data_IF_691890116354
#
_entry.id   IF_691890116354
#
_cell.length_a   1.000
_cell.length_b   1.000
_cell.length_c   1.000
_cell.angle_alpha   90.00
_cell.angle_beta   90.00
_cell.angle_gamma   90.00
#
_symmetry.space_group_name_H-M   'P 1'
#
loop_
_entity.id
_entity.type
_entity.pdbx_description
1 polymer ?
2 polymer ?
#
# COMPACT_ATOMS: atom_id res chain seq x y z
N UNK A 14 -4.59 -16.63 6.70
CA UNK A 14 -5.31 -16.33 5.42
C UNK A 14 -5.56 -14.84 5.21
N UNK A 15 -4.58 -14.16 4.63
CA UNK A 15 -4.66 -12.73 4.40
C UNK A 15 -5.70 -12.26 3.40
N UNK A 16 -6.31 -13.18 2.68
CA UNK A 16 -7.32 -12.78 1.71
C UNK A 16 -8.68 -12.65 2.39
N UNK A 17 -8.97 -13.59 3.27
CA UNK A 17 -10.22 -13.56 4.04
C UNK A 17 -10.19 -12.29 4.89
N UNK A 18 -9.01 -11.94 5.36
CA UNK A 18 -8.81 -10.77 6.19
C UNK A 18 -9.11 -9.49 5.41
N UNK A 19 -8.89 -9.51 4.10
CA UNK A 19 -9.15 -8.32 3.28
C UNK A 19 -10.63 -8.26 2.97
N UNK A 20 -11.28 -9.41 3.02
CA UNK A 20 -12.71 -9.51 2.76
C UNK A 20 -13.47 -8.88 3.94
N UNK A 21 -13.26 -9.41 5.14
CA UNK A 21 -13.91 -8.89 6.33
C UNK A 21 -13.58 -7.42 6.53
N UNK A 22 -12.39 -7.04 6.11
CA UNK A 22 -11.99 -5.66 6.25
C UNK A 22 -12.91 -4.80 5.41
N UNK A 23 -13.34 -5.34 4.26
CA UNK A 23 -14.23 -4.60 3.37
C UNK A 23 -15.70 -4.63 3.79
N UNK A 24 -16.09 -5.65 4.56
CA UNK A 24 -17.47 -5.75 5.04
C UNK A 24 -17.66 -4.77 6.17
N UNK A 25 -16.70 -4.75 7.09
CA UNK A 25 -16.79 -3.85 8.22
C UNK A 25 -16.91 -2.42 7.75
N UNK A 26 -16.08 -2.02 6.79
CA UNK A 26 -16.14 -0.64 6.32
C UNK A 26 -17.54 -0.30 5.86
N UNK A 27 -18.19 -1.27 5.24
CA UNK A 27 -19.54 -1.09 4.74
C UNK A 27 -20.45 -0.81 5.94
N UNK A 28 -20.64 -1.82 6.78
CA UNK A 28 -21.48 -1.69 7.96
C UNK A 28 -21.07 -0.51 8.88
N UNK A 29 -19.84 -0.04 8.76
CA UNK A 29 -19.44 1.08 9.59
C UNK A 29 -20.15 2.31 9.04
N UNK A 30 -20.06 2.51 7.74
CA UNK A 30 -20.68 3.66 7.08
C UNK A 30 -22.20 3.60 7.26
N UNK A 31 -22.74 2.39 7.32
CA UNK A 31 -24.16 2.16 7.52
C UNK A 31 -24.52 2.78 8.85
N UNK A 32 -24.03 2.16 9.92
CA UNK A 32 -24.25 2.61 11.30
C UNK A 32 -24.07 4.12 11.47
N UNK A 33 -23.06 4.69 10.83
CA UNK A 33 -22.84 6.11 10.97
C UNK A 33 -24.00 6.87 10.36
N UNK A 34 -24.27 6.58 9.09
CA UNK A 34 -25.34 7.22 8.35
C UNK A 34 -26.66 7.20 9.13
N UNK A 35 -26.93 6.11 9.85
CA UNK A 35 -28.12 6.04 10.68
C UNK A 35 -27.91 7.04 11.82
N UNK A 36 -26.92 6.78 12.67
CA UNK A 36 -26.63 7.66 13.79
C UNK A 36 -26.72 9.14 13.41
N UNK A 37 -26.07 9.51 12.31
CA UNK A 37 -26.06 10.90 11.89
C UNK A 37 -27.38 11.40 11.31
N UNK A 38 -28.40 10.55 11.30
CA UNK A 38 -29.69 10.96 10.78
C UNK A 38 -30.05 10.58 9.35
N UNK A 39 -29.09 10.60 8.43
CA UNK A 39 -29.36 10.27 7.02
C UNK A 39 -30.34 9.11 6.80
N UNK A 40 -30.16 8.02 7.54
CA UNK A 40 -31.05 6.88 7.41
C UNK A 40 -31.86 6.81 8.70
N UNK A 41 -32.96 6.08 8.68
CA UNK A 41 -33.80 5.98 9.87
C UNK A 41 -33.32 5.01 10.92
N UNK A 42 -33.55 5.38 12.17
CA UNK A 42 -33.20 4.56 13.31
C UNK A 42 -33.93 5.18 14.50
N UNK A 43 -34.84 4.42 15.12
CA UNK A 43 -35.59 4.97 16.25
C UNK A 43 -34.68 5.21 17.45
N UNK A 44 -34.86 6.36 18.12
CA UNK A 44 -34.16 6.89 19.29
C UNK A 44 -33.51 5.94 20.31
N UNK A 45 -34.24 4.94 20.79
CA UNK A 45 -33.69 4.00 21.77
C UNK A 45 -32.49 3.22 21.25
N UNK A 46 -32.27 3.29 19.94
CA UNK A 46 -31.16 2.60 19.30
C UNK A 46 -29.89 3.44 19.27
N UNK A 47 -30.06 4.75 19.34
CA UNK A 47 -28.94 5.68 19.31
C UNK A 47 -27.72 5.15 20.07
N UNK A 48 -27.96 4.29 21.05
CA UNK A 48 -26.88 3.72 21.82
C UNK A 48 -26.24 2.54 21.11
N UNK A 49 -27.04 1.54 20.74
CA UNK A 49 -26.52 0.37 20.03
C UNK A 49 -25.62 0.85 18.90
N UNK A 50 -26.08 1.89 18.20
CA UNK A 50 -25.32 2.46 17.10
C UNK A 50 -23.93 2.84 17.56
N UNK A 51 -23.84 3.87 18.39
CA UNK A 51 -22.55 4.34 18.90
C UNK A 51 -21.67 3.21 19.38
N UNK A 52 -22.25 2.22 20.04
CA UNK A 52 -21.43 1.11 20.50
C UNK A 52 -20.87 0.35 19.29
N UNK A 53 -21.70 0.12 18.27
CA UNK A 53 -21.25 -0.58 17.07
C UNK A 53 -20.14 0.17 16.36
N UNK A 54 -20.34 1.47 16.21
CA UNK A 54 -19.37 2.31 15.55
C UNK A 54 -18.02 2.35 16.27
N UNK A 55 -17.89 1.58 17.35
CA UNK A 55 -16.64 1.52 18.10
C UNK A 55 -16.08 0.10 18.04
N UNK A 56 -16.97 -0.88 18.05
CA UNK A 56 -16.54 -2.26 17.95
C UNK A 56 -16.00 -2.47 16.55
N UNK A 57 -16.73 -1.96 15.56
CA UNK A 57 -16.31 -2.09 14.18
C UNK A 57 -14.95 -1.44 13.98
N UNK A 58 -14.77 -0.20 14.45
CA UNK A 58 -13.48 0.46 14.29
C UNK A 58 -12.34 -0.34 14.91
N UNK A 59 -12.55 -0.88 16.11
CA UNK A 59 -11.52 -1.66 16.74
C UNK A 59 -11.23 -2.90 15.88
N UNK A 60 -12.28 -3.56 15.40
CA UNK A 60 -12.11 -4.74 14.56
C UNK A 60 -11.30 -4.43 13.31
N UNK A 61 -11.54 -3.26 12.72
CA UNK A 61 -10.83 -2.87 11.52
C UNK A 61 -9.35 -2.73 11.83
N UNK A 62 -9.02 -1.94 12.85
CA UNK A 62 -7.63 -1.77 13.24
C UNK A 62 -6.95 -3.12 13.48
N UNK A 63 -7.55 -3.96 14.32
CA UNK A 63 -6.99 -5.28 14.59
C UNK A 63 -6.74 -6.00 13.28
N UNK A 64 -7.77 -6.05 12.44
CA UNK A 64 -7.68 -6.72 11.16
C UNK A 64 -6.56 -6.13 10.30
N UNK A 65 -6.48 -4.81 10.26
CA UNK A 65 -5.45 -4.17 9.46
C UNK A 65 -4.06 -4.59 9.94
N UNK A 66 -3.84 -4.57 11.25
CA UNK A 66 -2.55 -4.96 11.83
C UNK A 66 -2.15 -6.36 11.40
N UNK A 67 -3.04 -7.32 11.61
CA UNK A 67 -2.77 -8.69 11.24
C UNK A 67 -2.32 -8.81 9.78
N UNK A 68 -2.57 -7.77 9.00
CA UNK A 68 -2.23 -7.79 7.58
C UNK A 68 -0.80 -7.36 7.28
N UNK A 69 -0.13 -6.74 8.25
CA UNK A 69 1.23 -6.24 8.05
C UNK A 69 2.24 -7.23 7.48
N UNK A 70 2.31 -8.44 8.05
CA UNK A 70 3.25 -9.45 7.57
C UNK A 70 3.12 -9.60 6.06
N UNK A 71 1.89 -9.70 5.58
CA UNK A 71 1.64 -9.84 4.14
C UNK A 71 2.24 -8.68 3.36
N UNK A 72 1.98 -7.46 3.82
CA UNK A 72 2.50 -6.28 3.13
C UNK A 72 4.00 -6.13 3.27
N UNK A 73 4.59 -6.84 4.23
CA UNK A 73 6.04 -6.78 4.41
C UNK A 73 6.70 -7.68 3.36
N UNK A 74 6.17 -8.89 3.20
CA UNK A 74 6.70 -9.80 2.20
C UNK A 74 6.68 -9.03 0.88
N UNK A 75 5.59 -8.32 0.62
CA UNK A 75 5.49 -7.54 -0.59
C UNK A 75 6.61 -6.52 -0.66
N UNK A 76 6.94 -5.95 0.49
CA UNK A 76 7.99 -4.95 0.60
C UNK A 76 9.31 -5.60 0.19
N UNK A 77 9.47 -6.87 0.54
CA UNK A 77 10.66 -7.62 0.19
C UNK A 77 10.67 -7.87 -1.32
N UNK A 78 9.59 -8.46 -1.81
CA UNK A 78 9.48 -8.77 -3.22
C UNK A 78 9.76 -7.54 -4.06
N UNK A 79 9.44 -6.37 -3.54
CA UNK A 79 9.68 -5.17 -4.32
C UNK A 79 11.16 -4.87 -4.34
N UNK A 80 11.83 -5.15 -3.23
CA UNK A 80 13.27 -4.93 -3.12
C UNK A 80 13.90 -5.84 -4.16
N UNK A 81 13.74 -7.15 -3.95
CA UNK A 81 14.28 -8.15 -4.86
C UNK A 81 14.09 -7.77 -6.31
N UNK A 82 12.85 -7.52 -6.70
CA UNK A 82 12.57 -7.15 -8.07
C UNK A 82 13.31 -5.90 -8.51
N UNK A 83 13.39 -4.91 -7.63
CA UNK A 83 14.10 -3.70 -7.99
C UNK A 83 15.54 -4.07 -8.29
N UNK A 84 16.12 -4.89 -7.42
CA UNK A 84 17.50 -5.33 -7.60
C UNK A 84 17.63 -5.98 -8.96
N UNK A 85 16.91 -7.08 -9.12
CA UNK A 85 16.93 -7.83 -10.35
C UNK A 85 16.90 -6.93 -11.58
N UNK A 86 16.02 -5.95 -11.60
CA UNK A 86 15.95 -5.07 -12.76
C UNK A 86 17.21 -4.22 -12.87
N UNK A 87 17.69 -3.73 -11.74
CA UNK A 87 18.89 -2.90 -11.75
C UNK A 87 20.06 -3.66 -12.37
N UNK A 88 20.22 -4.92 -11.95
CA UNK A 88 21.29 -5.77 -12.45
C UNK A 88 21.16 -5.95 -13.95
N UNK A 89 20.02 -6.46 -14.39
CA UNK A 89 19.80 -6.66 -15.81
C UNK A 89 20.10 -5.36 -16.54
N UNK A 90 19.98 -4.25 -15.82
CA UNK A 90 20.25 -2.97 -16.43
C UNK A 90 21.73 -2.87 -16.73
N UNK A 91 22.54 -3.15 -15.72
CA UNK A 91 23.99 -3.09 -15.85
C UNK A 91 24.47 -4.00 -16.96
N UNK A 92 23.90 -5.19 -17.06
CA UNK A 92 24.30 -6.09 -18.12
C UNK A 92 24.00 -5.42 -19.45
N UNK A 93 22.77 -4.92 -19.61
CA UNK A 93 22.39 -4.24 -20.85
C UNK A 93 23.36 -3.11 -21.13
N UNK A 94 23.59 -2.29 -20.12
CA UNK A 94 24.48 -1.15 -20.24
C UNK A 94 25.84 -1.53 -20.83
N UNK A 95 26.35 -2.71 -20.47
CA UNK A 95 27.64 -3.18 -20.97
C UNK A 95 27.55 -3.65 -22.42
N UNK A 96 26.51 -4.40 -22.74
CA UNK A 96 26.32 -4.88 -24.10
C UNK A 96 26.28 -3.68 -25.04
N UNK A 97 25.65 -2.59 -24.59
CA UNK A 97 25.58 -1.38 -25.41
C UNK A 97 26.98 -1.00 -25.80
N UNK A 98 27.77 -0.67 -24.78
CA UNK A 98 29.16 -0.26 -24.93
C UNK A 98 29.90 -1.14 -25.93
N UNK A 99 29.76 -2.46 -25.80
CA UNK A 99 30.44 -3.34 -26.73
C UNK A 99 30.03 -2.97 -28.15
N UNK A 100 28.72 -2.84 -28.39
CA UNK A 100 28.23 -2.47 -29.72
C UNK A 100 28.78 -1.12 -30.17
N UNK A 101 28.76 -0.14 -29.28
CA UNK A 101 29.28 1.18 -29.60
C UNK A 101 30.75 1.05 -30.01
N UNK A 102 31.51 0.23 -29.29
CA UNK A 102 32.90 0.03 -29.63
C UNK A 102 32.92 -0.56 -31.03
N UNK A 103 32.18 -1.65 -31.21
CA UNK A 103 32.09 -2.32 -32.50
C UNK A 103 31.84 -1.32 -33.62
N UNK A 104 31.00 -0.33 -33.37
CA UNK A 104 30.72 0.68 -34.38
C UNK A 104 31.99 1.48 -34.67
N UNK A 105 32.48 2.21 -33.67
CA UNK A 105 33.69 3.01 -33.83
C UNK A 105 34.78 2.22 -34.54
N UNK A 106 34.73 0.90 -34.42
CA UNK A 106 35.74 0.06 -35.04
C UNK A 106 35.37 -0.38 -36.45
N UNK A 107 34.10 -0.69 -36.68
CA UNK A 107 33.65 -1.12 -38.00
C UNK A 107 33.26 0.07 -38.88
N UNK A 108 32.14 0.71 -38.55
CA UNK A 108 31.66 1.85 -39.33
C UNK A 108 32.53 3.11 -39.17
N UNK B 2 5.76 -1.39 3.32
CA UNK B 2 5.11 -0.80 2.11
C UNK B 2 4.56 0.57 2.46
N UNK B 3 4.61 1.51 1.51
CA UNK B 3 4.08 2.83 1.80
C UNK B 3 2.57 2.81 1.75
N UNK B 4 2.01 2.18 0.72
CA UNK B 4 0.56 2.12 0.61
C UNK B 4 -0.05 1.55 1.89
N UNK B 5 0.59 0.54 2.46
CA UNK B 5 0.07 -0.05 3.69
C UNK B 5 0.14 0.95 4.82
N UNK B 6 1.11 1.85 4.75
CA UNK B 6 1.27 2.86 5.79
C UNK B 6 0.25 3.96 5.60
N UNK B 7 0.02 4.35 4.36
CA UNK B 7 -0.96 5.39 4.06
C UNK B 7 -2.34 4.87 4.46
N UNK B 8 -2.54 3.56 4.36
CA UNK B 8 -3.82 3.00 4.74
C UNK B 8 -3.94 3.08 6.27
N UNK B 9 -2.83 2.86 6.98
CA UNK B 9 -2.86 2.93 8.44
C UNK B 9 -3.11 4.36 8.89
N UNK B 10 -2.34 5.29 8.35
CA UNK B 10 -2.49 6.69 8.71
C UNK B 10 -3.87 7.20 8.34
N UNK B 11 -4.40 6.70 7.23
CA UNK B 11 -5.72 7.10 6.78
C UNK B 11 -6.75 6.61 7.80
N UNK B 12 -6.75 5.31 8.07
CA UNK B 12 -7.68 4.75 9.02
C UNK B 12 -7.56 5.50 10.35
N UNK B 13 -6.34 5.87 10.71
CA UNK B 13 -6.11 6.60 11.95
C UNK B 13 -6.90 7.91 11.98
N UNK B 14 -6.78 8.70 10.92
CA UNK B 14 -7.48 9.98 10.81
C UNK B 14 -8.99 9.81 10.83
N UNK B 15 -9.49 8.73 10.25
CA UNK B 15 -10.92 8.55 10.23
C UNK B 15 -11.41 8.21 11.64
N UNK B 16 -10.68 7.33 12.33
CA UNK B 16 -11.06 6.95 13.69
C UNK B 16 -11.21 8.22 14.53
N UNK B 17 -10.32 9.17 14.32
CA UNK B 17 -10.37 10.40 15.07
C UNK B 17 -11.58 11.21 14.67
N UNK B 18 -11.87 11.28 13.37
CA UNK B 18 -13.04 12.03 12.94
C UNK B 18 -14.33 11.45 13.51
N UNK B 19 -14.43 10.13 13.58
CA UNK B 19 -15.62 9.54 14.15
C UNK B 19 -15.73 9.96 15.60
N UNK B 20 -14.59 10.06 16.29
CA UNK B 20 -14.60 10.47 17.68
C UNK B 20 -15.02 11.93 17.80
N UNK B 21 -14.45 12.79 16.96
CA UNK B 21 -14.78 14.20 16.99
C UNK B 21 -16.26 14.37 16.70
N UNK B 22 -16.80 13.51 15.85
CA UNK B 22 -18.21 13.56 15.52
C UNK B 22 -19.03 13.04 16.68
N UNK B 23 -18.79 11.79 17.09
CA UNK B 23 -19.55 11.22 18.21
C UNK B 23 -19.59 12.16 19.39
N UNK B 24 -18.44 12.71 19.76
CA UNK B 24 -18.39 13.62 20.91
C UNK B 24 -19.02 14.98 20.63
N UNK B 25 -19.02 15.40 19.38
CA UNK B 25 -19.64 16.67 19.03
C UNK B 25 -21.14 16.46 19.12
N UNK B 26 -21.62 15.38 18.50
CA UNK B 26 -23.03 15.04 18.54
C UNK B 26 -23.35 14.85 20.01
N UNK B 27 -23.11 13.64 20.50
CA UNK B 27 -23.36 13.29 21.89
C UNK B 27 -23.41 14.46 22.86
N UNK B 28 -22.28 15.12 23.08
CA UNK B 28 -22.23 16.24 24.02
C UNK B 28 -23.15 17.41 23.74
N UNK B 29 -23.07 18.03 22.56
CA UNK B 29 -23.98 19.13 22.27
C UNK B 29 -25.40 18.57 22.34
N UNK B 30 -26.08 18.45 21.20
CA UNK B 30 -27.42 17.89 21.24
C UNK B 30 -27.25 16.38 21.24
N UNK B 31 -27.95 15.67 22.13
CA UNK B 31 -27.85 14.22 22.15
C UNK B 31 -28.44 13.70 20.85
N UNK B 32 -28.41 14.58 19.85
CA UNK B 32 -28.93 14.36 18.52
C UNK B 32 -30.44 14.41 18.62
N UNK B 33 -30.91 15.27 19.53
CA UNK B 33 -32.34 15.46 19.76
C UNK B 33 -32.99 14.18 20.25
N UNK B 49 -25.50 23.56 23.13
CA UNK B 49 -25.30 24.98 23.38
C UNK B 49 -25.34 25.77 22.07
N UNK B 50 -24.89 25.13 20.99
CA UNK B 50 -24.85 25.74 19.66
C UNK B 50 -26.22 25.70 18.98
N UNK B 51 -26.56 26.74 18.20
CA UNK B 51 -27.84 26.83 17.49
C UNK B 51 -28.16 25.64 16.60
N UNK B 52 -29.43 25.50 16.18
CA UNK B 52 -29.88 24.40 15.32
C UNK B 52 -29.27 24.41 13.93
N UNK B 53 -29.45 25.51 13.21
CA UNK B 53 -28.92 25.60 11.86
C UNK B 53 -27.39 25.51 11.87
N UNK B 54 -26.80 25.62 13.06
CA UNK B 54 -25.35 25.52 13.20
C UNK B 54 -24.93 24.07 13.35
N UNK B 55 -25.48 23.41 14.37
CA UNK B 55 -25.20 22.01 14.64
C UNK B 55 -25.41 21.18 13.37
N UNK B 56 -26.25 21.68 12.46
CA UNK B 56 -26.52 20.97 11.21
C UNK B 56 -25.38 21.12 10.21
N UNK B 57 -24.84 22.34 10.10
CA UNK B 57 -23.74 22.59 9.17
C UNK B 57 -22.59 21.64 9.45
N UNK B 58 -21.96 21.82 10.61
CA UNK B 58 -20.83 21.00 11.01
C UNK B 58 -21.12 19.51 10.85
N UNK B 59 -22.22 19.04 11.42
CA UNK B 59 -22.58 17.63 11.31
C UNK B 59 -22.46 17.11 9.88
N UNK B 60 -22.78 17.96 8.91
CA UNK B 60 -22.70 17.57 7.50
C UNK B 60 -21.27 17.61 6.99
N UNK B 61 -20.53 18.65 7.37
CA UNK B 61 -19.14 18.78 6.95
C UNK B 61 -18.28 17.70 7.61
N UNK B 62 -18.72 17.22 8.77
CA UNK B 62 -18.00 16.17 9.49
C UNK B 62 -18.31 14.80 8.91
N UNK B 63 -19.55 14.64 8.46
CA UNK B 63 -19.98 13.38 7.88
C UNK B 63 -19.63 13.32 6.40
N UNK B 64 -19.32 14.47 5.81
CA UNK B 64 -18.94 14.50 4.40
C UNK B 64 -17.51 13.96 4.26
N UNK B 65 -16.65 14.37 5.19
CA UNK B 65 -15.26 13.93 5.18
C UNK B 65 -15.22 12.44 5.45
N UNK B 66 -16.05 11.98 6.38
CA UNK B 66 -16.12 10.56 6.71
C UNK B 66 -16.52 9.73 5.50
N UNK B 67 -17.32 10.31 4.61
CA UNK B 67 -17.73 9.57 3.43
C UNK B 67 -16.58 9.52 2.42
N UNK B 68 -15.82 10.60 2.31
CA UNK B 68 -14.69 10.63 1.39
C UNK B 68 -13.55 9.75 1.91
N UNK B 69 -13.32 9.81 3.22
CA UNK B 69 -12.29 8.99 3.85
C UNK B 69 -12.61 7.52 3.64
N UNK B 70 -13.89 7.18 3.57
CA UNK B 70 -14.25 5.79 3.38
C UNK B 70 -13.94 5.36 1.96
N UNK B 71 -14.03 6.31 1.04
CA UNK B 71 -13.75 6.02 -0.36
C UNK B 71 -12.23 5.86 -0.47
N UNK B 72 -11.52 6.86 0.01
CA UNK B 72 -10.08 6.84 0.00
C UNK B 72 -9.54 5.52 0.58
N UNK B 73 -10.08 5.11 1.72
CA UNK B 73 -9.62 3.89 2.32
C UNK B 73 -9.89 2.68 1.45
N UNK B 74 -11.07 2.63 0.84
CA UNK B 74 -11.39 1.49 -0.01
C UNK B 74 -10.47 1.46 -1.24
N UNK B 75 -10.05 2.63 -1.72
CA UNK B 75 -9.14 2.67 -2.86
C UNK B 75 -7.74 2.18 -2.45
N UNK B 76 -7.26 2.62 -1.29
CA UNK B 76 -5.97 2.17 -0.79
C UNK B 76 -6.03 0.65 -0.67
N UNK B 77 -7.03 0.13 0.02
CA UNK B 77 -7.12 -1.31 0.15
C UNK B 77 -7.04 -1.96 -1.22
N UNK B 78 -7.70 -1.38 -2.21
CA UNK B 78 -7.66 -1.99 -3.54
C UNK B 78 -6.25 -1.97 -4.10
N UNK B 79 -5.54 -0.87 -3.89
CA UNK B 79 -4.17 -0.72 -4.40
C UNK B 79 -3.09 -1.42 -3.59
N UNK B 80 -3.44 -2.05 -2.48
CA UNK B 80 -2.41 -2.74 -1.73
C UNK B 80 -1.81 -3.80 -2.65
N UNK B 81 -0.48 -3.86 -2.73
CA UNK B 81 0.18 -4.84 -3.59
C UNK B 81 -0.03 -6.26 -3.10
N UNK B 82 -0.23 -7.18 -4.03
CA UNK B 82 -0.45 -8.57 -3.67
C UNK B 82 -1.69 -8.77 -2.82
N UNK B 83 -2.63 -7.83 -2.93
CA UNK B 83 -3.87 -7.88 -2.16
C UNK B 83 -4.68 -9.14 -2.44
N UNK B 84 -4.66 -9.61 -3.69
CA UNK B 84 -5.40 -10.81 -4.06
C UNK B 84 -4.51 -12.03 -4.04
N UNK B 85 -3.38 -11.93 -3.36
CA UNK B 85 -2.43 -13.04 -3.30
C UNK B 85 -2.30 -13.63 -1.90
N UNK B 86 -2.11 -14.94 -1.81
CA UNK B 86 -1.99 -15.60 -0.51
C UNK B 86 -0.57 -15.51 0.03
N UNK B 87 -0.31 -16.25 1.10
CA UNK B 87 1.01 -16.26 1.69
C UNK B 87 1.84 -17.30 0.95
N UNK B 88 1.27 -18.49 0.79
CA UNK B 88 1.96 -19.58 0.10
C UNK B 88 2.62 -19.06 -1.17
N UNK B 89 1.89 -18.26 -1.94
CA UNK B 89 2.42 -17.70 -3.17
C UNK B 89 3.54 -16.72 -2.90
N UNK B 90 3.30 -15.77 -2.02
CA UNK B 90 4.32 -14.79 -1.71
C UNK B 90 5.64 -15.50 -1.44
N UNK B 91 5.60 -16.55 -0.64
CA UNK B 91 6.82 -17.28 -0.34
C UNK B 91 7.44 -17.89 -1.59
N UNK B 92 6.61 -18.33 -2.53
CA UNK B 92 7.14 -18.89 -3.76
C UNK B 92 7.83 -17.80 -4.56
N UNK B 93 7.14 -16.68 -4.75
CA UNK B 93 7.70 -15.60 -5.52
C UNK B 93 9.01 -15.10 -4.94
N UNK B 94 9.19 -15.23 -3.64
CA UNK B 94 10.42 -14.78 -3.02
C UNK B 94 11.55 -15.76 -3.33
N UNK B 95 11.23 -17.05 -3.31
CA UNK B 95 12.23 -18.05 -3.63
C UNK B 95 12.59 -17.98 -5.10
N UNK B 96 11.58 -17.73 -5.93
CA UNK B 96 11.80 -17.62 -7.35
C UNK B 96 12.70 -16.43 -7.65
N UNK B 97 12.47 -15.33 -6.94
CA UNK B 97 13.27 -14.13 -7.15
C UNK B 97 14.71 -14.28 -6.67
N UNK B 98 14.90 -15.01 -5.58
CA UNK B 98 16.25 -15.20 -5.07
C UNK B 98 17.03 -16.01 -6.08
N UNK B 99 16.40 -17.04 -6.64
CA UNK B 99 17.06 -17.86 -7.63
C UNK B 99 17.43 -17.03 -8.86
N UNK B 100 16.50 -16.23 -9.36
CA UNK B 100 16.82 -15.41 -10.51
C UNK B 100 17.93 -14.42 -10.18
N UNK B 101 18.06 -14.06 -8.90
CA UNK B 101 19.09 -13.12 -8.50
C UNK B 101 20.46 -13.75 -8.66
N UNK B 102 20.59 -14.97 -8.16
CA UNK B 102 21.84 -15.72 -8.26
C UNK B 102 22.25 -15.80 -9.72
N UNK B 103 21.29 -16.09 -10.59
CA UNK B 103 21.56 -16.20 -12.01
C UNK B 103 21.97 -14.88 -12.63
N UNK B 104 21.14 -13.86 -12.48
CA UNK B 104 21.45 -12.57 -13.06
C UNK B 104 22.79 -12.04 -12.58
N UNK B 105 23.25 -12.52 -11.44
CA UNK B 105 24.53 -12.04 -10.97
C UNK B 105 25.65 -12.83 -11.61
N UNK B 106 25.36 -14.09 -11.95
CA UNK B 106 26.34 -14.93 -12.63
C UNK B 106 26.50 -14.34 -14.04
N UNK B 107 25.40 -13.87 -14.61
CA UNK B 107 25.45 -13.25 -15.91
C UNK B 107 26.28 -11.99 -15.81
N UNK B 108 26.03 -11.23 -14.76
CA UNK B 108 26.73 -9.97 -14.59
C UNK B 108 28.24 -10.12 -14.43
N UNK B 109 28.68 -11.17 -13.74
CA UNK B 109 30.12 -11.35 -13.56
C UNK B 109 30.74 -11.64 -14.93
N UNK B 110 30.06 -12.47 -15.71
CA UNK B 110 30.51 -12.84 -17.04
C UNK B 110 30.61 -11.60 -17.93
N UNK B 111 29.56 -10.79 -17.93
CA UNK B 111 29.56 -9.59 -18.73
C UNK B 111 30.73 -8.70 -18.35
N UNK B 112 31.00 -8.57 -17.06
CA UNK B 112 32.10 -7.73 -16.62
C UNK B 112 33.45 -8.37 -16.96
N UNK B 113 33.58 -9.67 -16.73
CA UNK B 113 34.80 -10.37 -17.07
C UNK B 113 35.18 -9.95 -18.49
N UNK B 114 34.30 -10.25 -19.43
CA UNK B 114 34.51 -9.94 -20.84
C UNK B 114 34.80 -8.48 -21.13
N UNK B 115 34.02 -7.56 -20.57
CA UNK B 115 34.30 -6.16 -20.83
C UNK B 115 35.74 -5.89 -20.42
N UNK B 116 36.09 -6.27 -19.19
CA UNK B 116 37.44 -6.08 -18.66
C UNK B 116 38.50 -6.77 -19.53
N UNK B 117 38.21 -7.97 -20.02
CA UNK B 117 39.14 -8.71 -20.87
C UNK B 117 39.44 -7.92 -22.14
N UNK B 118 38.41 -7.27 -22.67
CA UNK B 118 38.53 -6.47 -23.87
C UNK B 118 39.31 -5.20 -23.59
N UNK B 119 38.98 -4.54 -22.49
CA UNK B 119 39.66 -3.31 -22.15
C UNK B 119 41.17 -3.52 -22.05
N UNK B 120 41.56 -4.65 -21.46
CA UNK B 120 42.97 -4.96 -21.32
C UNK B 120 43.57 -5.01 -22.72
N UNK B 121 42.88 -5.72 -23.61
CA UNK B 121 43.30 -5.87 -25.01
C UNK B 121 43.60 -4.50 -25.64
N UNK B 122 42.68 -3.56 -25.52
CA UNK B 122 42.90 -2.23 -26.07
C UNK B 122 44.10 -1.59 -25.38
N UNK B 123 44.07 -1.55 -24.06
CA UNK B 123 45.17 -0.97 -23.30
C UNK B 123 46.51 -1.49 -23.82
N UNK B 124 46.53 -2.76 -24.18
CA UNK B 124 47.74 -3.39 -24.69
C UNK B 124 48.21 -2.70 -25.95
N UNK B 125 47.36 -2.70 -26.97
CA UNK B 125 47.68 -2.07 -28.23
C UNK B 125 48.10 -0.61 -28.06
N UNK B 126 47.43 0.12 -27.19
CA UNK B 126 47.75 1.52 -26.98
C UNK B 126 49.10 1.75 -26.31
N UNK B 127 49.39 1.01 -25.25
CA UNK B 127 50.67 1.17 -24.57
C UNK B 127 51.77 0.77 -25.54
N UNK B 128 51.38 -0.07 -26.49
CA UNK B 128 52.28 -0.57 -27.53
C UNK B 128 52.52 0.58 -28.50
N UNK B 129 51.86 1.70 -28.25
CA UNK B 129 51.96 2.89 -29.09
C UNK B 129 51.48 2.62 -30.50
N UNK B 130 50.23 2.17 -30.60
CA UNK B 130 49.59 1.86 -31.88
C UNK B 130 48.10 2.13 -31.69
#
# INVERSE_FOLDING_TARGET
>A
MASMKKSTENESTNYQYKIQELRKLLKSLLLNYLELIGVLSINPDMYERKVENIRTILVNIHHLLNEYRPHQSRESLIMLLEEQLEYKRGEIREIEQVCKQVHDKLTS
>B
MTDRMTQLQICLDQMTEQFCATLNYIDKNHGFERLTVNEPQMSDKHATVVPPEEFSNTIDELSTDIILKTRQINKLIDSLPGVDVSAEEQLRKIDMLQKKLVEVEDEKIEAIKKKEKLMRHVDSMIEDFVDG
#
